data_IF_362526010001
#
_entry.id   IF_362526010001
#
_cell.length_a   1.000
_cell.length_b   1.000
_cell.length_c   1.000
_cell.angle_alpha   90.00
_cell.angle_beta   90.00
_cell.angle_gamma   90.00
#
_symmetry.space_group_name_H-M   'P 1'
#
loop_
_entity.id
_entity.type
_entity.pdbx_description
1 polymer ?
#
# COMPACT_ATOMS: atom_id res chain seq x y z
N UNK A 1 12.01 7.63 13.70
CA UNK A 1 12.13 6.23 13.59
C UNK A 1 11.05 5.24 14.34
N UNK A 2 10.96 4.32 13.69
CA UNK A 2 9.29 3.85 14.14
C UNK A 2 9.25 3.53 15.90
N UNK A 3 8.64 4.28 16.68
CA UNK A 3 8.75 3.87 18.33
C UNK A 3 7.60 3.48 18.70
N UNK A 4 6.45 3.41 18.14
CA UNK A 4 5.34 2.91 18.51
C UNK A 4 4.33 2.05 17.27
N UNK A 5 4.04 1.18 17.53
CA UNK A 5 3.20 -0.16 17.28
C UNK A 5 1.64 0.37 16.75
N UNK A 6 1.22 1.15 15.95
CA UNK A 6 -0.37 1.05 15.98
C UNK A 6 -1.52 0.10 16.33
N UNK A 7 -2.74 0.62 16.89
CA UNK A 7 -3.76 -0.18 16.85
C UNK A 7 -3.64 -1.21 16.08
N UNK A 8 -4.30 -1.88 15.88
CA UNK A 8 -4.53 -3.25 14.74
C UNK A 8 -3.60 -4.35 14.26
N UNK A 9 -2.37 -3.41 14.62
CA UNK A 9 -0.83 -4.08 14.48
C UNK A 9 -0.39 -4.91 15.30
N UNK A 10 -0.19 -6.32 14.90
CA UNK A 10 0.67 -7.18 15.47
C UNK A 10 1.74 -7.16 16.39
N UNK A 11 2.93 -6.60 14.97
CA UNK A 11 4.50 -6.77 14.95
C UNK A 11 4.64 -5.22 14.57
N UNK A 12 6.29 -5.26 14.76
CA UNK A 12 7.43 -4.42 14.33
C UNK A 12 7.30 -4.86 12.39
N UNK A 13 7.79 -5.69 12.58
CA UNK A 13 7.77 -6.53 11.32
C UNK A 13 6.56 -6.31 10.20
N UNK A 14 5.37 -6.32 10.85
CA UNK A 14 4.62 -6.54 9.84
C UNK A 14 4.08 -4.81 9.13
N UNK A 15 4.68 -3.80 10.45
CA UNK A 15 4.19 -2.38 10.51
C UNK A 15 5.64 -1.92 9.18
N UNK A 16 6.38 -2.39 9.24
CA UNK A 16 7.48 -2.69 7.78
C UNK A 16 7.00 -2.80 6.73
N UNK A 17 6.76 -3.53 6.41
CA UNK A 17 5.80 -4.23 5.45
C UNK A 17 4.70 -2.96 5.07
N UNK A 18 4.15 -2.66 6.07
CA UNK A 18 2.54 -1.63 6.14
C UNK A 18 3.35 -0.35 5.59
N UNK A 19 4.06 -0.05 5.87
CA UNK A 19 5.47 1.39 5.59
C UNK A 19 5.50 1.38 4.01
N UNK A 20 6.05 -0.11 3.92
CA UNK A 20 6.79 -0.36 2.60
C UNK A 20 5.95 0.07 1.39
N UNK A 21 4.33 -0.85 1.66
CA UNK A 21 3.50 -1.00 0.79
C UNK A 21 3.02 0.49 0.32
N UNK A 22 3.01 1.24 1.63
CA UNK A 22 2.23 2.63 1.89
C UNK A 22 3.02 3.80 0.92
N UNK A 23 4.12 3.44 1.19
CA UNK A 23 5.40 4.64 0.43
C UNK A 23 5.14 3.86 -0.76
N UNK A 24 5.26 3.18 -1.29
CA UNK A 24 5.01 1.99 -3.24
C UNK A 24 3.48 3.23 -3.59
N UNK A 25 2.20 3.13 -2.64
CA UNK A 25 1.56 3.89 -3.09
C UNK A 25 1.54 5.30 -3.46
N UNK A 26 2.45 5.67 -2.57
CA UNK A 26 3.08 7.43 -2.52
C UNK A 26 3.78 7.72 -4.01
N UNK A 27 4.38 6.67 -4.64
CA UNK A 27 5.40 6.99 -5.29
C UNK A 27 4.67 6.39 -6.91
N UNK A 28 3.65 5.84 -6.44
CA UNK A 28 2.35 5.76 -7.69
C UNK A 28 1.05 6.98 -8.40
N UNK A 29 1.53 7.82 -6.93
CA UNK A 29 1.06 8.75 -7.14
C UNK A 29 -0.30 8.79 -6.10
N UNK A 30 -0.13 8.08 -4.93
CA UNK A 30 -1.43 8.28 -4.55
C UNK A 30 -1.63 9.15 -3.79
N UNK A 31 -2.49 10.10 -3.62
CA UNK A 31 -2.76 11.31 -2.64
C UNK A 31 -1.70 11.31 -1.00
N UNK A 32 -1.19 11.51 -0.36
CA UNK A 32 -0.91 11.97 0.82
C UNK A 32 -2.43 12.21 1.67
N UNK A 33 -2.07 11.44 2.92
CA UNK A 33 -2.78 11.68 4.02
C UNK A 33 -2.91 13.07 5.12
N UNK A 34 -1.19 13.43 4.76
CA UNK A 34 -0.79 13.93 5.86
C UNK A 34 -0.63 15.42 4.42
N UNK A 35 -0.96 16.61 4.66
CA UNK A 35 0.06 17.83 3.93
C UNK A 35 1.42 17.88 4.69
N UNK A 36 2.52 18.69 4.03
CA UNK A 36 4.00 18.68 4.46
C UNK A 36 3.86 19.88 3.58
N UNK A 37 5.10 20.87 4.27
CA UNK A 37 5.24 22.02 3.52
C UNK A 37 6.41 21.76 2.31
N UNK A 38 6.74 20.54 2.23
CA UNK A 38 8.16 20.40 1.66
C UNK A 38 7.89 18.98 1.57
N UNK A 39 8.27 18.62 -0.21
CA UNK A 39 8.53 17.41 -0.22
C UNK A 39 9.28 16.27 0.31
N UNK A 40 8.37 15.84 1.08
CA UNK A 40 9.43 14.49 1.72
C UNK A 40 9.83 12.98 1.41
N UNK A 41 10.56 12.27 1.26
CA UNK A 41 10.67 11.42 1.01
C UNK A 41 9.51 10.26 0.89
N UNK A 42 8.96 9.56 0.51
CA UNK A 42 7.65 8.49 0.44
C UNK A 42 7.84 7.99 1.50
N UNK A 43 8.59 6.77 2.22
CA UNK A 43 8.75 6.37 3.23
C UNK A 43 8.93 6.80 4.70
N UNK A 44 9.08 8.37 4.71
CA UNK A 44 9.19 9.21 5.58
C UNK A 44 7.90 9.26 5.89
N UNK A 45 7.53 9.71 4.98
CA UNK A 45 5.66 10.35 4.65
C UNK A 45 4.74 9.14 5.25
N UNK A 46 4.86 7.82 4.76
CA UNK A 46 4.18 6.83 4.89
C UNK A 46 4.59 6.66 6.34
N UNK A 47 5.55 6.54 7.06
CA UNK A 47 5.84 6.33 8.39
C UNK A 47 5.30 7.41 9.48
N UNK A 48 5.75 8.64 8.86
CA UNK A 48 4.74 9.65 9.64
C UNK A 48 3.12 9.42 9.72
N UNK A 49 2.45 8.90 8.72
CA UNK A 49 1.07 8.70 8.38
C UNK A 49 0.76 7.73 9.40
N UNK A 50 1.04 6.73 9.66
CA UNK A 50 0.99 5.57 10.74
C UNK A 50 1.01 6.03 11.90
N UNK A 51 2.16 6.85 12.47
CA UNK A 51 2.39 7.72 13.39
C UNK A 51 1.34 8.46 13.96
N UNK A 52 0.61 9.21 13.12
CA UNK A 52 -0.53 10.27 13.14
C UNK A 52 -1.85 9.32 13.29
N UNK A 53 -1.75 8.01 12.71
CA UNK A 53 -3.17 6.89 12.42
C UNK A 53 -4.08 7.46 11.59
N UNK A 54 -3.31 7.88 10.61
CA UNK A 54 -4.44 8.55 9.01
C UNK A 54 -4.33 7.46 8.28
N UNK A 55 -3.58 5.66 8.23
CA UNK A 55 -3.16 4.86 7.38
C UNK A 55 -3.61 3.83 8.72
N UNK A 56 -4.93 3.41 8.34
CA UNK A 56 -5.87 2.88 8.78
C UNK A 56 -5.52 1.17 7.82
N UNK A 57 -5.41 -0.11 8.87
CA UNK A 57 -4.83 -1.32 8.69
C UNK A 57 -6.01 -2.52 9.24
N UNK A 58 -6.34 -3.13 9.15
CA UNK A 58 -6.85 -4.69 9.50
C UNK A 58 -6.84 -5.82 8.67
N UNK A 59 -6.88 -6.76 9.72
CA UNK A 59 -7.04 -8.53 8.58
C UNK A 59 -7.96 -9.02 7.52
N UNK A 60 -8.92 -7.68 7.72
CA UNK A 60 -10.58 -8.11 7.19
C UNK A 60 -11.55 -8.48 8.14
N UNK A 61 -13.02 -8.99 7.35
CA UNK A 61 -13.18 -9.88 7.42
C UNK A 61 -12.98 -10.97 7.98
N UNK A 62 -13.45 -11.99 9.18
CA UNK A 62 -12.60 -13.07 9.19
C UNK A 62 -13.33 -14.13 8.03
N UNK A 63 -12.33 -14.69 6.98
CA UNK A 63 -12.61 -15.60 5.93
C UNK A 63 -13.06 -14.41 4.62
N UNK A 64 -12.40 -12.79 4.76
CA UNK A 64 -13.09 -12.26 3.39
C UNK A 64 -11.75 -12.50 2.98
N UNK A 65 -12.27 -13.33 1.42
CA UNK A 65 -11.25 -12.61 0.32
C UNK A 65 -11.03 -11.68 0.00
N UNK A 66 -9.56 -11.39 -0.14
CA UNK A 66 -9.04 -10.48 -0.77
C UNK A 66 -9.61 -10.57 -2.15
N UNK A 67 -10.51 -9.19 -2.29
CA UNK A 67 -10.75 -8.74 -4.06
C UNK A 67 -9.31 -8.23 -4.63
N UNK A 68 -9.20 -9.04 -5.55
CA UNK A 68 -7.58 -9.04 -5.83
C UNK A 68 -8.23 -7.87 -6.98
N UNK A 69 -7.99 -6.70 -6.69
CA UNK A 69 -8.17 -5.71 -7.89
C UNK A 69 -8.10 -6.09 -9.23
N UNK A 70 -9.10 -6.56 -9.90
CA UNK A 70 -9.44 -7.27 -11.07
C UNK A 70 -8.84 -6.35 -12.07
N UNK A 71 -8.63 -4.77 -12.19
CA UNK A 71 -8.09 -4.20 -13.10
C UNK A 71 -6.48 -4.13 -13.44
N UNK A 72 -5.87 -4.96 -12.11
CA UNK A 72 -4.37 -5.53 -12.80
C UNK A 72 -4.23 -6.31 -13.53
N UNK A 73 -5.05 -7.59 -13.03
CA UNK A 73 -4.44 -9.17 -13.81
C UNK A 73 -5.64 -9.22 -15.50
N UNK A 74 -6.59 -8.34 -15.56
CA UNK A 74 -7.54 -8.05 -16.90
C UNK A 74 -6.02 -7.37 -18.23
N UNK A 75 -5.06 -6.74 -17.33
CA UNK A 75 -4.12 -5.98 -18.67
C UNK A 75 -3.48 -6.93 -19.08
N UNK A 76 -2.44 -7.60 -17.78
CA UNK A 76 -1.51 -8.61 -18.20
C UNK A 76 -2.44 -9.69 -19.06
N UNK A 77 -3.16 -10.27 -18.33
CA UNK A 77 -3.69 -11.03 -20.05
C UNK A 77 -4.69 -11.02 -20.91
N UNK A 78 -4.41 -9.91 -21.41
CA UNK A 78 -4.88 -9.06 -22.59
C UNK A 78 -3.64 -8.92 -23.61
N UNK A 79 -2.78 -8.74 -22.72
CA UNK A 79 -1.36 -8.29 -23.32
C UNK A 79 -1.00 -9.60 -24.15
N UNK A 80 -0.79 -10.74 -22.85
CA UNK A 80 -0.46 -11.98 -23.56
C UNK A 80 -1.39 -12.49 -24.21
N UNK A 81 -2.51 -13.02 -24.47
CA UNK A 81 -3.54 -13.28 -25.61
C UNK A 81 -3.25 -12.66 -26.73
N UNK A 82 -3.09 -10.93 -26.83
CA UNK A 82 -2.87 -10.43 -27.97
C UNK A 82 -1.71 -10.92 -28.94
N UNK A 83 -0.25 -10.90 -28.04
CA UNK A 83 0.73 -11.80 -28.65
C UNK A 83 0.60 -13.00 -28.52
N UNK A 84 -0.08 -13.63 -28.48
CA UNK A 84 -0.32 -15.00 -28.70
C UNK A 84 -0.91 -15.28 -30.37
N UNK A 85 -1.85 -14.57 -30.66
CA UNK A 85 -2.05 -14.53 -32.02
C UNK A 85 -2.04 -14.04 -33.20
N UNK A 86 -0.93 -13.29 -32.99
CA UNK A 86 0.42 -13.01 -34.26
C UNK A 86 1.51 -14.01 -34.21
N UNK A 87 1.66 -15.18 -33.70
CA UNK A 87 2.57 -16.37 -34.13
C UNK A 87 1.59 -17.19 -34.65
#
# INVERSE_FOLDING_TARGET
>A
MIQTIPEGVDSKFRLVLLIARRAEQLMRGARPKIDTDRAVKPTRLAAHEFEQDRVRWDYGEEGGVLEVGEESLEEETAEEEATAILE
#
